data_IF_918160207930
#
_entry.id   IF_918160207930
#
_cell.length_a   1.000
_cell.length_b   1.000
_cell.length_c   1.000
_cell.angle_alpha   90.00
_cell.angle_beta   90.00
_cell.angle_gamma   90.00
#
_symmetry.space_group_name_H-M   'P 1'
#
loop_
_entity.id
_entity.type
_entity.pdbx_description
1 polymer ?
#
# COMPACT_ATOMS: atom_id res chain seq x y z
N UNK A 1 16.75 -1.73 4.73
CA UNK A 1 16.17 -1.46 3.34
C UNK A 1 16.97 -0.44 3.18
N UNK A 2 16.19 0.92 3.07
CA UNK A 2 17.23 2.23 2.47
C UNK A 2 18.83 2.18 3.18
N UNK A 3 18.58 2.40 3.95
CA UNK A 3 20.81 2.03 4.35
C UNK A 3 21.10 0.80 3.97
N UNK A 4 20.83 -0.60 3.88
CA UNK A 4 21.31 -1.95 3.27
C UNK A 4 21.92 -2.06 1.88
N UNK A 5 20.86 -1.59 0.84
CA UNK A 5 20.97 -1.68 -0.66
C UNK A 5 21.99 -0.75 -0.92
N UNK A 6 22.27 0.26 -0.65
CA UNK A 6 23.16 0.83 -0.92
C UNK A 6 24.77 0.81 -0.16
N UNK A 7 24.92 -0.02 0.87
CA UNK A 7 26.30 -0.43 1.43
C UNK A 7 26.54 -1.83 0.38
N UNK A 8 25.48 -2.72 -0.37
CA UNK A 8 25.60 -3.61 -1.32
C UNK A 8 26.14 -3.33 -2.69
N UNK A 9 25.29 -2.66 -2.94
CA UNK A 9 25.34 -1.71 -4.07
C UNK A 9 26.25 -1.23 -4.35
N UNK A 10 26.82 -0.95 -5.47
CA UNK A 10 28.25 0.20 -5.77
C UNK A 10 27.17 1.82 -5.90
N UNK A 11 28.01 2.49 -5.37
CA UNK A 11 27.87 3.93 -5.52
C UNK A 11 26.96 4.71 -6.79
N UNK A 12 27.44 3.85 -8.16
CA UNK A 12 27.41 4.13 -8.60
C UNK A 12 25.49 3.91 -9.46
N UNK A 13 24.93 3.00 -8.72
CA UNK A 13 23.41 2.76 -8.65
C UNK A 13 23.33 1.47 -9.29
N UNK A 14 24.11 0.62 -9.37
CA UNK A 14 23.54 -0.92 -9.97
C UNK A 14 22.99 -1.56 -8.69
N UNK A 15 22.43 -2.38 -9.50
CA UNK A 15 21.33 -3.32 -8.59
C UNK A 15 22.09 -4.39 -8.00
N UNK A 16 21.82 -4.48 -6.66
CA UNK A 16 22.35 -5.84 -5.96
C UNK A 16 21.30 -7.04 -5.95
N UNK A 17 22.13 -8.03 -5.56
CA UNK A 17 21.61 -9.30 -5.81
C UNK A 17 20.13 -9.18 -3.82
N UNK A 18 19.03 -9.41 -4.40
CA UNK A 18 18.16 -9.63 -2.91
C UNK A 18 18.98 -10.07 -1.57
N UNK A 19 19.36 -10.91 -2.06
CA UNK A 19 20.09 -11.71 -1.09
C UNK A 19 21.28 -11.33 -0.15
N UNK A 20 22.05 -10.23 -0.86
CA UNK A 20 23.10 -9.20 -0.42
C UNK A 20 22.21 -8.47 0.42
N UNK A 21 21.07 -7.56 0.09
CA UNK A 21 20.89 -6.49 0.57
C UNK A 21 20.09 -7.35 1.68
N UNK A 22 19.41 -8.53 1.37
CA UNK A 22 18.51 -8.94 2.82
C UNK A 22 20.02 -8.72 4.13
N UNK A 23 20.79 -9.64 3.65
CA UNK A 23 21.61 -9.89 4.74
C UNK A 23 22.23 -8.29 5.26
N UNK A 24 22.36 -7.62 4.73
CA UNK A 24 22.66 -5.77 5.23
C UNK A 24 21.91 -5.37 6.19
N UNK A 25 20.15 -6.14 5.61
CA UNK A 25 19.19 -5.17 6.01
C UNK A 25 19.22 -5.73 7.66
N UNK A 26 19.38 -7.07 7.69
CA UNK A 26 19.44 -8.19 8.80
C UNK A 26 20.45 -7.85 9.79
N UNK A 27 21.65 -7.44 9.24
CA UNK A 27 23.08 -6.67 10.47
C UNK A 27 22.80 -5.75 10.76
N UNK A 28 21.80 -4.77 10.00
CA UNK A 28 21.57 -3.11 10.11
C UNK A 28 20.44 -2.43 11.47
N UNK A 29 19.33 -3.75 10.98
CA UNK A 29 18.05 -3.85 11.74
C UNK A 29 18.81 -4.55 13.28
N UNK A 30 19.57 -5.27 13.39
CA UNK A 30 19.85 -6.53 14.96
C UNK A 30 18.50 -7.34 14.60
N UNK A 31 17.80 -7.55 13.21
CA UNK A 31 16.68 -8.58 13.33
C UNK A 31 17.53 -9.45 12.35
N UNK A 32 17.12 -11.17 12.66
CA UNK A 32 17.89 -11.83 12.26
C UNK A 32 17.24 -12.85 11.66
N UNK A 33 15.95 -12.73 11.70
CA UNK A 33 14.37 -13.34 10.74
C UNK A 33 14.65 -13.23 9.46
N UNK A 34 15.32 -14.03 8.61
CA UNK A 34 15.76 -13.71 7.04
C UNK A 34 14.43 -13.84 6.25
N UNK A 35 13.28 -15.07 6.93
CA UNK A 35 11.86 -14.93 5.85
C UNK A 35 11.47 -13.52 5.99
N UNK A 36 10.93 -12.97 7.62
CA UNK A 36 10.59 -11.79 7.32
C UNK A 36 10.70 -10.47 6.87
N UNK A 37 12.58 -10.75 7.10
CA UNK A 37 13.18 -9.39 6.13
C UNK A 37 12.74 -10.19 5.19
N UNK A 38 13.28 -10.55 4.30
CA UNK A 38 12.50 -11.29 2.75
C UNK A 38 10.89 -10.69 2.29
N UNK A 39 10.11 -11.00 3.38
CA UNK A 39 8.37 -10.27 3.32
C UNK A 39 8.07 -9.32 3.28
N UNK A 40 9.41 -8.58 4.19
CA UNK A 40 9.27 -6.94 3.93
C UNK A 40 9.81 -5.98 2.71
N UNK A 41 10.91 -7.15 1.92
CA UNK A 41 10.78 -6.50 0.55
C UNK A 41 9.98 -7.27 -0.22
N UNK A 42 8.97 -8.29 -0.14
CA UNK A 42 8.15 -8.35 -1.36
C UNK A 42 7.01 -7.36 -1.18
N UNK A 43 6.47 -6.93 0.01
CA UNK A 43 5.51 -5.50 0.03
C UNK A 43 6.62 -4.21 -0.62
N UNK A 44 7.45 -4.69 -0.74
CA UNK A 44 7.95 -3.33 -1.85
C UNK A 44 7.29 -3.50 -3.53
N UNK A 45 7.04 -4.34 -3.89
CA UNK A 45 6.23 -4.92 -4.95
C UNK A 45 5.43 -3.62 -5.55
N UNK A 46 5.38 -3.66 -6.71
CA UNK A 46 4.82 -2.40 -7.46
C UNK A 46 3.04 -2.47 -7.41
N UNK A 47 2.71 -3.99 -7.25
CA UNK A 47 1.59 -4.35 -7.48
C UNK A 47 0.79 -4.47 -5.80
N UNK A 48 1.90 -4.46 -4.95
CA UNK A 48 1.68 -4.44 -3.18
C UNK A 48 1.35 -3.65 -2.87
N UNK A 49 2.51 -2.14 -3.39
CA UNK A 49 2.94 -1.35 -2.55
C UNK A 49 2.42 0.16 -3.65
N UNK A 50 1.77 1.04 -3.01
CA UNK A 50 1.24 2.01 -3.68
C UNK A 50 2.57 2.90 -4.26
N UNK A 51 3.67 3.36 -3.17
CA UNK A 51 4.65 3.86 -3.26
C UNK A 51 5.89 3.12 -2.53
N UNK A 52 6.46 2.02 -3.69
CA UNK A 52 7.65 1.13 -3.43
C UNK A 52 8.96 2.10 -3.43
N UNK A 53 9.78 1.92 -2.51
CA UNK A 53 10.86 2.67 -2.52
C UNK A 53 12.20 1.73 -3.18
N UNK A 54 12.13 0.81 -3.35
CA UNK A 54 12.57 -0.12 -3.96
C UNK A 54 12.34 -0.52 -5.81
N UNK A 55 13.07 -0.87 -7.00
CA UNK A 55 12.85 -1.20 -8.31
C UNK A 55 13.55 -2.92 -8.02
N UNK A 56 12.95 -3.61 -8.65
CA UNK A 56 13.84 -5.11 -8.48
C UNK A 56 13.57 -5.28 -9.77
N UNK A 57 14.63 -6.41 -10.24
CA UNK A 57 14.66 -7.11 -11.56
C UNK A 57 14.77 -8.48 -11.35
N UNK A 58 14.12 -8.76 -11.97
CA UNK A 58 14.13 -11.04 -11.72
C UNK A 58 12.17 -10.75 -11.65
N UNK A 59 11.91 -12.44 -11.70
CA UNK A 59 10.42 -12.71 -10.81
C UNK A 59 10.12 -12.62 -9.88
N UNK A 60 9.31 -11.27 -9.46
CA UNK A 60 8.72 -11.12 -8.11
C UNK A 60 7.11 -11.73 -7.95
N UNK A 61 7.14 -13.03 -8.49
CA UNK A 61 5.81 -13.36 -8.73
C UNK A 61 4.60 -12.25 -9.62
N UNK A 62 3.50 -12.14 -9.47
CA UNK A 62 2.38 -11.72 -10.33
C UNK A 62 1.28 -11.41 -9.15
N UNK A 63 0.77 -10.01 -9.61
CA UNK A 63 -0.52 -9.76 -8.94
C UNK A 63 -1.40 -10.80 -8.96
N UNK A 64 -1.57 -11.62 -9.61
CA UNK A 64 -2.88 -13.28 -9.74
C UNK A 64 -2.06 -14.39 -8.97
N UNK A 65 -1.21 -13.96 -7.83
CA UNK A 65 -1.01 -15.10 -7.31
C UNK A 65 0.19 -15.92 -7.57
N UNK A 66 0.82 -15.54 -8.45
CA UNK A 66 2.22 -16.42 -8.75
C UNK A 66 3.04 -16.25 -8.00
N UNK A 67 4.14 -17.42 -7.30
CA UNK A 67 4.91 -17.06 -6.32
C UNK A 67 6.09 -16.46 -7.38
N UNK A 68 6.72 -15.58 -6.05
CA UNK A 68 8.23 -15.01 -6.24
C UNK A 68 9.49 -16.49 -6.52
N UNK A 69 10.24 -15.80 -7.49
CA UNK A 69 10.96 -16.51 -7.72
C UNK A 69 11.89 -16.37 -6.36
N UNK A 70 12.92 -17.24 -6.57
CA UNK A 70 14.27 -17.41 -5.34
C UNK A 70 14.91 -15.64 -5.34
N UNK A 71 14.81 -15.24 -3.73
CA UNK A 71 15.50 -13.98 -3.50
C UNK A 71 17.27 -14.48 -4.40
N UNK A 72 18.14 -15.47 -5.00
CA UNK A 72 19.21 -15.66 -5.20
C UNK A 72 19.32 -15.24 -6.46
N UNK A 73 17.98 -14.90 -7.45
CA UNK A 73 18.05 -14.81 -9.14
C UNK A 73 17.43 -13.60 -8.83
N UNK A 74 16.92 -12.34 -8.33
CA UNK A 74 16.05 -11.52 -7.92
C UNK A 74 17.33 -10.47 -7.59
N UNK A 75 17.34 -8.77 -8.36
CA UNK A 75 18.12 -7.76 -7.83
C UNK A 75 17.29 -7.25 -7.60
N UNK A 76 17.59 -6.11 -6.78
CA UNK A 76 17.51 -5.00 -5.90
C UNK A 76 18.04 -3.55 -6.20
N UNK A 77 17.28 -2.48 -6.45
CA UNK A 77 18.15 -1.43 -6.42
C UNK A 77 16.87 0.02 -5.67
N UNK A 78 17.48 1.14 -4.71
CA UNK A 78 16.67 2.26 -4.58
C UNK A 78 15.68 2.54 -5.98
N UNK A 79 14.58 3.28 -6.04
CA UNK A 79 13.68 3.88 -7.01
C UNK A 79 14.07 5.74 -6.36
N UNK A 80 13.78 6.04 -7.20
CA UNK A 80 13.87 8.05 -6.97
C UNK A 80 13.33 8.30 -5.59
N UNK A 81 12.41 7.50 -5.64
CA UNK A 81 11.78 7.60 -4.24
C UNK A 81 12.38 7.45 -3.17
N UNK A 82 12.82 6.20 -2.88
CA UNK A 82 13.43 5.30 -1.86
C UNK A 82 15.03 6.46 -1.82
N UNK A 83 15.89 7.00 -2.94
CA UNK A 83 16.49 7.66 -2.93
C UNK A 83 16.23 9.00 -2.35
N UNK A 84 15.28 9.66 -2.45
CA UNK A 84 15.11 11.34 -2.00
C UNK A 84 14.98 11.31 -0.75
N UNK A 85 14.24 10.02 -0.29
CA UNK A 85 14.53 9.88 1.76
C UNK A 85 16.02 8.92 2.08
N UNK A 86 16.93 8.54 1.17
CA UNK A 86 18.31 8.71 1.91
C UNK A 86 19.30 9.72 1.50
N UNK A 87 19.13 10.13 0.49
CA UNK A 87 20.33 11.23 0.27
C UNK A 87 20.32 12.76 0.76
N UNK A 88 18.47 13.18 0.79
CA UNK A 88 17.93 14.00 1.54
C UNK A 88 18.45 14.21 2.93
N UNK A 89 18.16 12.81 3.57
CA UNK A 89 17.83 12.84 4.74
C UNK A 89 18.89 11.96 5.37
N UNK A 90 20.35 12.65 5.81
CA UNK A 90 21.16 11.71 6.05
C UNK A 90 20.99 10.65 7.49
N UNK A 91 19.98 11.41 8.22
CA UNK A 91 19.35 10.66 9.48
C UNK A 91 18.66 9.76 9.40
N UNK A 92 17.79 9.64 7.74
CA UNK A 92 17.63 7.89 7.13
C UNK A 92 16.21 8.00 8.40
N UNK A 93 15.47 9.03 8.59
CA UNK A 93 14.06 8.99 8.84
C UNK A 93 13.17 9.45 7.54
N UNK A 94 11.85 8.59 7.35
CA UNK A 94 10.98 8.43 6.56
C UNK A 94 10.26 9.92 7.27
N UNK A 95 9.88 10.82 6.60
CA UNK A 95 9.03 12.41 6.94
C UNK A 95 7.46 12.13 6.29
N UNK A 96 6.92 10.66 5.96
CA UNK A 96 5.66 10.70 5.49
C UNK A 96 5.35 9.16 6.68
N UNK A 97 4.30 9.01 6.70
CA UNK A 97 3.51 8.00 7.40
C UNK A 97 3.98 6.83 6.43
N UNK A 98 4.81 6.21 6.14
CA UNK A 98 4.85 5.12 5.36
C UNK A 98 3.88 3.77 5.32
N UNK A 99 3.64 3.36 6.50
CA UNK A 99 2.56 2.53 6.28
C UNK A 99 1.29 2.95 6.07
N UNK A 100 1.13 3.93 6.43
CA UNK A 100 -0.12 4.44 6.22
C UNK A 100 -0.15 4.58 4.07
N UNK A 101 0.90 4.99 3.55
CA UNK A 101 0.79 5.29 2.07
C UNK A 101 1.18 4.33 1.27
N UNK A 102 1.11 3.17 2.11
CA UNK A 102 1.81 2.00 1.10
C UNK A 102 1.27 1.01 2.05
N UNK A 103 0.28 0.69 2.92
CA UNK A 103 -0.53 -0.46 3.58
C UNK A 103 0.48 -1.47 4.46
N UNK A 104 0.09 -1.65 5.58
CA UNK A 104 1.31 -2.92 6.07
C UNK A 104 0.55 -3.93 6.38
N UNK A 105 0.48 -4.85 6.36
CA UNK A 105 0.12 -6.20 6.61
C UNK A 105 0.95 -7.28 7.26
N UNK A 106 0.25 -8.27 8.59
CA UNK A 106 0.85 -8.64 9.97
C UNK A 106 0.17 -9.42 10.29
N UNK A 107 0.46 -10.35 11.28
CA UNK A 107 -0.45 -11.15 11.81
C UNK A 107 -1.19 -9.85 12.99
N UNK A 108 -0.91 -8.66 13.12
CA UNK A 108 -1.29 -7.85 14.56
C UNK A 108 -2.03 -6.58 13.80
N UNK A 109 -1.97 -6.23 12.51
CA UNK A 109 -2.26 -5.46 12.21
C UNK A 109 -2.82 -5.09 10.23
N UNK A 110 -3.23 -4.49 9.68
CA UNK A 110 -4.09 -4.58 8.60
C UNK A 110 -4.00 -3.33 8.70
N UNK A 111 -3.22 -1.89 7.79
CA UNK A 111 -3.36 -1.10 7.03
C UNK A 111 -3.61 -0.75 5.85
N UNK A 112 -4.53 -0.67 5.07
CA UNK A 112 -4.45 -0.26 3.91
C UNK A 112 -4.02 0.87 3.25
N UNK A 113 -3.33 0.96 1.98
CA UNK A 113 -2.57 2.06 1.29
C UNK A 113 -3.48 3.00 1.23
N UNK A 114 -2.47 3.94 1.25
CA UNK A 114 -3.78 5.79 0.91
C UNK A 114 -3.20 6.46 -0.05
N UNK A 115 -3.49 7.70 -0.58
CA UNK A 115 -3.11 8.66 -1.68
C UNK A 115 -2.11 9.10 -1.11
N UNK A 116 -1.08 9.15 -1.22
CA UNK A 116 0.06 9.91 -0.54
C UNK A 116 -0.18 11.80 -0.95
N UNK A 117 -0.81 12.33 -1.69
CA UNK A 117 -1.36 13.56 -1.90
C UNK A 117 -2.75 13.81 -0.61
N UNK A 118 -3.60 12.92 -0.28
CA UNK A 118 -4.28 13.14 0.65
C UNK A 118 -3.80 12.99 2.45
N UNK A 119 -2.76 12.25 2.32
CA UNK A 119 -2.03 12.00 3.48
C UNK A 119 -1.33 13.22 3.75
N UNK A 120 -0.59 13.75 2.06
CA UNK A 120 0.49 15.10 3.00
C UNK A 120 -0.86 16.41 3.29
N UNK A 121 -1.55 16.56 3.10
CA UNK A 121 -2.44 17.28 3.11
C UNK A 121 -3.23 17.82 4.10
N UNK A 122 -3.40 16.16 4.58
CA UNK A 122 -4.42 15.90 6.59
C UNK A 122 -3.31 16.42 7.45
N UNK A 123 -1.79 15.96 7.08
CA UNK A 123 -0.55 16.43 8.11
C UNK A 123 -0.60 18.00 7.54
N UNK A 124 -0.49 18.34 6.59
CA UNK A 124 -0.89 20.30 6.75
C UNK A 124 -1.70 20.78 7.09
N UNK A 125 -3.12 20.13 7.08
CA UNK A 125 -4.11 20.36 8.15
C UNK A 125 -3.91 20.46 9.09
N UNK A 126 -3.61 19.09 10.01
CA UNK A 126 -3.61 18.63 11.34
C UNK A 126 -2.11 19.78 12.08
N UNK A 127 -1.20 20.32 10.92
CA UNK A 127 0.02 21.11 11.67
C UNK A 127 -0.37 22.60 12.11
N UNK A 128 -1.09 22.78 10.94
CA UNK A 128 -1.89 24.41 11.06
C UNK A 128 -2.96 24.70 12.20
N UNK A 129 -3.65 23.21 12.28
CA UNK A 129 -4.96 23.19 13.08
C UNK A 129 -5.46 22.22 13.72
N UNK A 130 -3.97 21.87 14.97
CA UNK A 130 -4.19 20.55 15.61
C UNK A 130 -5.36 20.32 15.99
N UNK A 131 -6.39 21.28 16.42
CA UNK A 131 -7.62 20.52 16.86
C UNK A 131 -8.61 19.99 15.69
N UNK A 132 -8.02 19.96 14.25
CA UNK A 132 -9.40 19.51 13.18
C UNK A 132 -9.99 18.80 13.43
N UNK A 133 -11.53 18.34 13.01
CA UNK A 133 -12.24 17.39 13.21
C UNK A 133 -11.87 16.57 12.21
N UNK A 134 -12.57 15.51 12.84
CA UNK A 134 -12.30 13.64 11.86
C UNK A 134 -13.06 14.19 10.03
N UNK A 135 -13.86 15.14 10.39
CA UNK A 135 -14.92 14.98 9.59
C UNK A 135 -13.87 16.27 8.46
N UNK A 136 -13.26 16.99 8.76
CA UNK A 136 -12.12 17.96 8.13
C UNK A 136 -11.11 17.33 7.69
N UNK A 137 -10.74 15.95 8.12
CA UNK A 137 -9.35 15.04 8.19
C UNK A 137 -10.12 14.47 6.45
N UNK A 138 -11.34 13.93 6.69
CA UNK A 138 -12.08 12.92 5.75
C UNK A 138 -12.64 13.50 4.70
N UNK A 139 -12.70 15.08 4.58
CA UNK A 139 -12.67 15.93 3.33
C UNK A 139 -11.74 15.76 2.59
N UNK A 140 -10.56 15.40 3.37
CA UNK A 140 -9.70 15.17 2.55
C UNK A 140 -9.11 13.55 2.33
N UNK A 141 -8.57 12.85 3.35
CA UNK A 141 -8.75 11.79 2.95
C UNK A 141 -10.06 10.75 2.68
N UNK A 142 -10.18 10.28 1.51
CA UNK A 142 -11.36 9.76 1.41
C UNK A 142 -11.67 8.41 1.58
N UNK A 143 -10.71 7.60 2.08
CA UNK A 143 -10.16 6.66 2.25
C UNK A 143 -8.90 5.84 1.69
N UNK A 144 -9.03 3.96 1.76
CA UNK A 144 -8.19 3.64 0.84
C UNK A 144 -7.93 3.67 -0.98
N UNK A 145 -6.28 3.59 -1.11
CA UNK A 145 -5.95 3.95 -2.55
C UNK A 145 -4.96 2.45 -3.15
N UNK A 146 -5.98 1.60 -3.74
CA UNK A 146 -4.69 0.53 -3.63
C UNK A 146 -3.88 0.59 -5.06
N UNK A 147 -2.81 -0.23 -5.51
CA UNK A 147 -1.59 0.61 -6.52
C UNK A 147 -2.37 0.18 -7.99
N UNK A 148 -3.68 -1.25 -8.21
CA UNK A 148 -4.37 -0.44 -9.19
C UNK A 148 -5.28 -0.38 -9.56
N UNK A 149 -5.55 0.50 -8.50
CA UNK A 149 -7.59 0.78 -8.47
C UNK A 149 -8.62 -0.01 -7.48
N UNK A 150 -9.44 0.47 -7.76
CA UNK A 150 -10.99 -1.25 -7.89
C UNK A 150 -11.84 -0.20 -7.49
N UNK A 151 -12.99 -0.70 -6.64
CA UNK A 151 -13.89 0.10 -6.11
C UNK A 151 -14.55 -0.16 -5.30
N UNK A 152 -14.42 0.53 -4.24
CA UNK A 152 -14.95 0.80 -2.53
C UNK A 152 -16.21 0.51 -2.28
N UNK A 153 -16.82 0.08 -1.89
CA UNK A 153 -18.57 0.83 -1.69
C UNK A 153 -19.01 0.52 -0.10
N UNK A 154 -18.92 1.73 0.77
CA UNK A 154 -19.24 2.09 2.24
C UNK A 154 -20.32 3.07 2.00
N UNK A 155 -20.76 2.54 3.31
CA UNK A 155 -21.43 3.80 3.85
C UNK A 155 -20.77 4.68 4.52
N UNK A 156 -21.34 5.99 4.39
CA UNK A 156 -20.56 7.27 5.28
C UNK A 156 -20.19 7.23 6.33
N UNK A 157 -21.70 6.54 7.02
CA UNK A 157 -21.17 6.42 8.57
C UNK A 157 -20.31 5.28 8.96
N UNK A 158 -20.20 4.23 8.41
CA UNK A 158 -19.14 3.18 8.33
C UNK A 158 -17.79 3.09 8.14
N UNK A 159 -17.72 4.17 7.25
CA UNK A 159 -16.33 5.02 6.96
C UNK A 159 -15.75 5.27 8.12
N UNK A 160 -16.72 6.81 8.35
CA UNK A 160 -16.39 7.36 9.88
C UNK A 160 -16.30 6.47 10.97
N UNK A 161 -16.91 5.70 11.32
CA UNK A 161 -16.80 5.07 12.21
C UNK A 161 -15.46 4.34 11.87
N UNK A 162 -14.76 3.17 11.17
CA UNK A 162 -13.47 2.77 11.00
C UNK A 162 -12.49 3.65 10.95
N UNK A 163 -12.22 5.18 10.28
CA UNK A 163 -11.52 6.34 10.95
C UNK A 163 -11.70 6.70 12.57
N UNK A 164 -12.14 6.46 12.88
CA UNK A 164 -12.86 7.23 14.46
C UNK A 164 -11.90 6.06 14.95
N UNK A 165 -12.46 4.50 14.56
CA UNK A 165 -12.11 3.40 16.12
C UNK A 165 -10.56 3.06 15.52
N UNK A 166 -10.57 3.11 14.01
CA UNK A 166 -9.18 2.12 13.44
C UNK A 166 -9.57 0.89 13.37
N UNK A 167 -10.77 0.43 13.33
CA UNK A 167 -11.03 -1.20 12.97
C UNK A 167 -12.65 -1.11 12.14
N UNK A 168 -12.55 -1.83 11.43
CA UNK A 168 -13.91 -2.51 10.60
C UNK A 168 -13.11 -3.12 8.86
N UNK A 169 -14.37 -2.98 8.65
CA UNK A 169 -14.17 -3.91 7.06
C UNK A 169 -15.02 -2.85 5.87
N UNK A 170 -13.69 -3.24 5.05
CA UNK A 170 -14.56 -2.57 3.71
C UNK A 170 -14.83 -3.61 2.78
N UNK A 171 -15.92 -3.25 1.89
CA UNK A 171 -16.08 -4.02 0.64
C UNK A 171 -15.16 -3.39 -0.72
N UNK A 172 -14.13 -4.57 -1.62
CA UNK A 172 -13.54 -4.08 -2.49
C UNK A 172 -14.28 -4.97 -3.42
N UNK A 173 -14.51 -3.80 -4.85
CA UNK A 173 -15.28 -4.68 -5.96
C UNK A 173 -14.21 -4.26 -7.40
N UNK A 174 -14.02 -5.45 -7.65
CA UNK A 174 -13.31 -5.36 -9.15
C UNK A 174 -14.13 -4.74 -10.53
N UNK A 175 -13.10 -3.99 -11.06
CA UNK A 175 -13.96 -3.89 -12.68
C UNK A 175 -14.28 -4.71 -13.34
N UNK A 176 -15.26 -5.01 -14.16
CA UNK A 176 -15.87 -5.48 -14.81
C UNK A 176 -16.71 -5.00 -16.01
N UNK A 177 -16.05 -5.66 -17.15
CA UNK A 177 -15.83 -5.00 -18.68
C UNK A 177 -16.69 -6.32 -19.70
N UNK A 178 -18.42 -6.02 -20.00
CA UNK A 178 -18.91 -7.42 -20.50
C UNK A 178 -19.04 -6.61 -21.74
N UNK A 179 -17.89 -7.36 -22.51
CA UNK A 179 -18.43 -7.54 -24.56
C UNK A 179 -18.79 -8.62 -25.20
N UNK A 180 -20.08 -8.26 -26.03
CA UNK A 180 -20.79 -9.51 -26.20
C UNK A 180 -20.17 -11.03 -26.20
N UNK A 181 -19.12 -11.80 -26.51
CA UNK A 181 -18.90 -12.97 -25.91
C UNK A 181 -17.82 -13.25 -25.03
N UNK A 182 -17.40 -11.91 -24.05
CA UNK A 182 -16.26 -12.20 -23.31
C UNK A 182 -16.93 -10.99 -22.15
N UNK A 183 -16.02 -11.21 -21.07
CA UNK A 183 -16.00 -10.77 -19.70
C UNK A 183 -14.58 -10.38 -19.54
N UNK A 184 -14.42 -9.01 -19.22
CA UNK A 184 -12.49 -9.02 -18.73
C UNK A 184 -13.01 -8.57 -17.52
N UNK A 185 -11.97 -8.82 -16.69
CA UNK A 185 -12.03 -8.27 -14.74
C UNK A 185 -10.77 -7.73 -14.51
N UNK A 186 -11.00 -6.82 -14.11
CA UNK A 186 -9.93 -6.21 -14.23
C UNK A 186 -9.83 -5.24 -12.53
N UNK A 187 -8.44 -4.86 -11.89
CA UNK A 187 -8.37 -4.00 -10.81
C UNK A 187 -9.05 -5.00 -9.68
N UNK A 188 -8.71 -5.92 -9.54
CA UNK A 188 -9.36 -6.87 -8.13
C UNK A 188 -9.16 -6.95 -6.93
N UNK A 189 -9.79 -6.98 -6.07
CA UNK A 189 -9.24 -7.00 -4.58
C UNK A 189 -7.77 -7.22 -4.12
N UNK A 190 -7.43 -6.57 -3.67
CA UNK A 190 -5.90 -6.74 -3.48
C UNK A 190 -5.71 -7.95 -2.17
N UNK A 191 -4.96 -9.17 -1.98
CA UNK A 191 -4.32 -9.72 -1.20
C UNK A 191 -5.12 -11.40 -1.82
N UNK A 192 -5.24 -11.49 -3.35
CA UNK A 192 -5.24 -12.86 -4.04
C UNK A 192 -3.68 -13.60 -4.09
N UNK A 193 -3.12 -13.26 -3.22
CA UNK A 193 -1.65 -13.49 -3.40
C UNK A 193 -1.51 -14.85 -2.27
N UNK A 194 -2.33 -14.52 -1.28
CA UNK A 194 -2.10 -15.92 -0.16
C UNK A 194 -2.69 -17.22 -0.28
N UNK A 195 -3.37 -17.61 -1.81
CA UNK A 195 -4.30 -18.66 -2.42
C UNK A 195 -3.94 -18.93 -3.69
N UNK A 196 -3.33 -18.34 -4.83
CA UNK A 196 -3.37 -18.32 -6.10
C UNK A 196 -5.02 -17.63 -6.55
N UNK A 197 -5.29 -17.63 -7.63
CA UNK A 197 -6.28 -17.18 -8.40
C UNK A 197 -7.22 -19.19 -8.68
N UNK A 198 -5.71 -19.90 -8.62
CA UNK A 198 -6.16 -21.60 -8.97
C UNK A 198 -7.33 -21.84 -7.85
N UNK A 199 -7.00 -21.43 -6.70
CA UNK A 199 -7.41 -21.72 -5.82
C UNK A 199 -9.09 -21.31 -5.03
N UNK A 200 -9.07 -20.41 -5.66
CA UNK A 200 -10.37 -19.44 -5.96
C UNK A 200 -11.09 -19.51 -6.21
N UNK A 201 -11.06 -20.42 -8.21
CA UNK A 201 -12.02 -20.69 -8.99
C UNK A 201 -11.25 -22.05 -9.52
N UNK A 202 -12.53 -22.99 -9.24
CA UNK A 202 -12.51 -23.90 -10.28
C UNK A 202 -12.85 -23.49 -11.93
N UNK A 203 -11.30 -22.51 -12.41
CA UNK A 203 -11.33 -21.98 -13.51
C UNK A 203 -11.62 -23.20 -14.67
N UNK A 204 -11.33 -24.84 -14.41
CA UNK A 204 -11.71 -25.78 -15.29
C UNK A 204 -13.50 -25.72 -15.23
N UNK A 205 -13.54 -25.41 -14.17
CA UNK A 205 -15.31 -26.30 -13.82
C UNK A 205 -16.20 -25.10 -14.27
N UNK A 206 -15.71 -23.66 -14.31
CA UNK A 206 -16.51 -22.67 -14.99
C UNK A 206 -16.12 -22.73 -17.00
N UNK A 207 -15.00 -23.25 -17.46
CA UNK A 207 -15.07 -23.51 -18.67
C UNK A 207 -15.32 -24.18 -19.26
N UNK A 208 -15.89 -25.18 -18.38
CA UNK A 208 -16.32 -26.53 -19.03
C UNK A 208 -18.34 -26.18 -19.18
N UNK A 209 -18.68 -25.72 -17.71
CA UNK A 209 -20.11 -25.19 -17.63
C UNK A 209 -20.38 -24.15 -18.32
N UNK A 210 -19.49 -22.83 -18.79
CA UNK A 210 -19.94 -21.94 -19.76
C UNK A 210 -19.54 -21.94 -20.81
N UNK A 211 -18.75 -23.49 -21.22
CA UNK A 211 -18.43 -23.54 -22.84
C UNK A 211 -17.06 -22.54 -22.95
N UNK A 212 -16.44 -21.51 -22.09
CA UNK A 212 -15.51 -20.58 -21.92
C UNK A 212 -14.00 -21.13 -22.19
N UNK A 213 -13.10 -19.95 -22.57
CA UNK A 213 -11.63 -19.85 -21.99
C UNK A 213 -11.59 -19.03 -21.37
N UNK A 214 -10.61 -19.46 -20.49
CA UNK A 214 -10.04 -18.13 -19.23
C UNK A 214 -8.28 -17.95 -20.49
N UNK A 215 -8.21 -16.38 -20.51
CA UNK A 215 -6.86 -16.15 -20.51
C UNK A 215 -6.80 -14.67 -19.41
N UNK A 216 -4.87 -15.56 -18.71
CA UNK A 216 -4.41 -14.75 -18.14
C UNK A 216 -3.62 -13.53 -18.37
N UNK A 217 -4.12 -12.64 -18.25
CA UNK A 217 -3.00 -11.29 -18.63
C UNK A 217 -2.21 -11.14 -17.46
N UNK A 218 -1.40 -10.13 -17.69
CA UNK A 218 -0.65 -9.30 -16.43
C UNK A 218 -1.43 -8.76 -15.17
N UNK A 219 -2.64 -8.20 -15.87
CA UNK A 219 -3.29 -7.50 -14.74
C UNK A 219 -4.80 -7.57 -15.08
N UNK A 220 -5.58 -8.25 -15.90
CA UNK A 220 -6.41 -8.28 -16.61
C UNK A 220 -6.95 -10.34 -16.70
N UNK A 221 -7.91 -10.27 -16.09
CA UNK A 221 -8.72 -11.58 -17.07
C UNK A 221 -9.51 -11.67 -17.87
N UNK A 222 -9.42 -12.25 -18.93
CA UNK A 222 -10.21 -12.27 -20.10
C UNK A 222 -10.98 -13.93 -19.82
N UNK A 223 -12.18 -13.75 -19.89
CA UNK A 223 -13.14 -15.15 -20.26
C UNK A 223 -14.10 -14.54 -21.54
N UNK A 224 -13.67 -15.88 -22.21
CA UNK A 224 -14.39 -15.84 -23.60
C UNK A 224 -15.61 -16.78 -23.32
N UNK A 225 -17.01 -16.33 -23.25
CA UNK A 225 -18.04 -17.54 -22.94
C UNK A 225 -19.20 -16.96 -24.29
N UNK A 226 -20.23 -18.28 -24.47
CA UNK A 226 -21.52 -17.63 -25.32
C UNK A 226 -22.36 -17.29 -24.47
N UNK A 227 -22.49 -17.17 -22.77
CA UNK A 227 -23.26 -16.89 -21.73
C UNK A 227 -22.65 -16.19 -20.85
N UNK A 228 -22.26 -14.43 -21.00
CA UNK A 228 -21.50 -13.88 -20.07
C UNK A 228 -22.42 -13.51 -18.80
N UNK A 229 -23.67 -12.93 -19.01
CA UNK A 229 -24.60 -12.76 -18.40
C UNK A 229 -24.80 -14.20 -17.15
N UNK A 230 -24.95 -15.35 -17.65
CA UNK A 230 -25.07 -16.30 -16.58
C UNK A 230 -24.02 -16.43 -16.04
N UNK A 231 -22.53 -16.47 -16.37
CA UNK A 231 -21.42 -16.39 -15.70
C UNK A 231 -21.22 -15.32 -15.19
N UNK A 232 -21.70 -14.22 -15.16
CA UNK A 232 -21.41 -13.10 -14.28
C UNK A 232 -22.60 -13.22 -13.37
N UNK A 233 -23.68 -13.85 -13.42
CA UNK A 233 -24.43 -14.01 -12.24
C UNK A 233 -24.04 -15.17 -11.13
N UNK A 234 -23.56 -16.47 -11.67
CA UNK A 234 -22.53 -17.12 -11.33
C UNK A 234 -21.41 -16.59 -10.06
N UNK A 235 -20.77 -16.19 -10.84
CA UNK A 235 -19.70 -15.36 -9.93
C UNK A 235 -20.10 -14.60 -8.99
N UNK A 236 -21.21 -13.91 -8.77
CA UNK A 236 -21.45 -12.31 -8.51
C UNK A 236 -21.12 -12.38 -6.93
N UNK A 237 -20.68 -13.11 -6.01
CA UNK A 237 -20.19 -13.61 -5.13
C UNK A 237 -18.97 -14.18 -4.55
N UNK A 238 -17.92 -14.19 -5.98
CA UNK A 238 -17.11 -14.95 -6.22
C UNK A 238 -15.44 -13.84 -5.62
N UNK A 239 -14.53 -14.33 -4.41
CA UNK A 239 -13.77 -13.32 -4.14
C UNK A 239 -13.16 -12.52 -5.16
N UNK A 240 -13.00 -12.90 -6.21
CA UNK A 240 -11.97 -11.98 -7.40
C UNK A 240 -13.06 -10.87 -7.73
N UNK A 241 -14.21 -10.67 -7.70
CA UNK A 241 -15.16 -9.76 -7.99
C UNK A 241 -15.62 -8.98 -6.95
N UNK A 242 -15.62 -9.44 -5.56
CA UNK A 242 -15.98 -8.93 -4.67
C UNK A 242 -15.50 -9.20 -3.20
N UNK A 243 -14.99 -8.63 -2.35
CA UNK A 243 -14.29 -9.42 -1.28
C UNK A 243 -14.36 -8.26 0.05
N UNK A 244 -14.71 -8.72 1.28
CA UNK A 244 -14.31 -8.09 2.67
C UNK A 244 -13.35 -7.89 3.22
N UNK A 245 -12.10 -7.02 3.60
CA UNK A 245 -10.83 -6.40 3.61
C UNK A 245 -11.05 -6.04 5.04
N UNK A 246 -10.63 -6.76 6.16
CA UNK A 246 -10.77 -5.82 7.37
C UNK A 246 -9.62 -5.09 7.56
N UNK A 247 -10.25 -3.99 8.20
CA UNK A 247 -9.08 -2.53 8.50
C UNK A 247 -8.73 -3.00 9.98
N UNK A 248 -7.00 -2.80 10.43
CA UNK A 248 -7.08 -2.54 11.77
C UNK A 248 -5.84 -2.00 11.77
N UNK A 249 -5.76 -0.43 12.05
CA UNK A 249 -4.88 0.28 13.10
C UNK A 249 -4.16 0.24 13.90
N UNK A 250 -3.28 -0.94 14.01
CA UNK A 250 -2.44 -1.70 15.28
C UNK A 250 -1.43 -1.09 15.18
N UNK A 251 -1.29 -0.16 16.10
CA UNK A 251 0.52 0.92 16.19
C UNK A 251 0.75 0.55 17.77
N UNK A 252 2.22 0.66 18.11
CA UNK A 252 2.29 0.17 19.25
C UNK A 252 2.72 1.65 19.69
N UNK A 253 1.74 1.59 21.19
CA UNK A 253 1.60 3.29 21.80
C UNK A 253 2.21 3.01 23.37
N UNK A 254 3.86 3.43 23.81
CA UNK A 254 3.54 3.33 24.95
C UNK A 254 4.20 1.91 25.19
N UNK A 255 4.57 0.74 24.14
CA UNK A 255 5.37 -0.73 24.43
C UNK A 255 3.91 -1.71 24.34
N UNK A 256 2.68 -0.79 24.43
CA UNK A 256 1.49 -1.70 23.89
C UNK A 256 0.76 -1.45 22.91
N UNK A 257 0.34 -2.75 21.86
CA UNK A 257 0.07 -2.47 21.02
C UNK A 257 -1.58 -2.15 20.83
N UNK A 258 -1.80 -0.98 20.25
CA UNK A 258 -3.23 -0.42 20.31
C UNK A 258 -4.22 -0.03 19.32
N UNK A 259 -5.58 -0.34 18.99
CA UNK A 259 -6.19 0.38 17.81
C UNK A 259 -5.99 1.97 17.76
N UNK A 260 -6.13 2.25 16.74
CA UNK A 260 -6.29 4.01 17.16
C UNK A 260 -7.13 4.76 15.79
N UNK A 261 -7.63 5.25 16.19
CA UNK A 261 -8.41 6.06 14.66
C UNK A 261 -6.95 7.38 13.74
N UNK A 262 -7.15 7.49 12.81
CA UNK A 262 -6.20 8.05 12.17
C UNK A 262 -6.38 9.21 12.12
N UNK A 263 -6.85 10.00 12.94
CA UNK A 263 -6.78 11.48 13.60
C UNK A 263 -5.35 10.94 14.50
N UNK A 264 -5.33 10.23 15.27
CA UNK A 264 -4.50 10.26 16.53
C UNK A 264 -2.90 9.76 15.82
N UNK A 265 -2.72 8.60 14.63
CA UNK A 265 -2.11 8.63 14.00
C UNK A 265 -1.12 9.73 13.50
N UNK A 266 -1.49 10.53 12.90
CA UNK A 266 -1.43 11.73 12.08
C UNK A 266 -0.88 12.55 13.30
N UNK A 267 -1.73 12.77 14.51
CA UNK A 267 -0.81 13.42 15.44
C UNK A 267 0.18 13.03 16.03
N UNK A 268 0.34 11.74 16.18
CA UNK A 268 1.62 11.44 16.75
C UNK A 268 3.05 11.25 15.98
N UNK A 269 2.50 10.97 14.96
CA UNK A 269 3.42 11.42 13.58
C UNK A 269 3.84 12.35 13.57
N UNK A 270 3.25 13.44 13.58
CA UNK A 270 3.68 14.66 13.53
C UNK A 270 4.73 15.37 14.92
N UNK A 271 3.89 15.21 15.99
CA UNK A 271 4.90 15.32 16.93
C UNK A 271 6.35 14.57 17.14
N UNK A 272 5.91 13.37 16.67
CA UNK A 272 7.37 12.42 16.77
C UNK A 272 8.51 13.44 15.48
N UNK A 273 7.79 13.83 14.21
CA UNK A 273 8.52 14.30 13.56
C UNK A 273 9.29 15.76 13.82
N UNK A 274 8.36 16.64 14.66
CA UNK A 274 8.64 17.63 15.36
C UNK A 274 9.99 17.65 16.19
N UNK A 275 9.73 16.25 16.83
CA UNK A 275 10.77 16.09 17.97
C UNK A 275 12.35 15.70 17.64
N UNK A 276 12.02 15.04 15.91
CA UNK A 276 13.10 14.52 15.34
C UNK A 276 14.13 16.31 14.48
N UNK A 277 12.84 16.78 13.99
CA UNK A 277 13.39 17.83 13.69
C UNK A 277 14.16 19.06 14.18
N UNK A 278 13.66 19.58 15.63
CA UNK A 278 14.23 19.84 16.56
C UNK A 278 15.25 19.47 17.30
N UNK A 279 16.22 18.38 17.10
CA UNK A 279 16.65 17.93 17.70
C UNK A 279 18.33 17.97 16.42
N UNK A 280 17.75 18.09 15.71
CA UNK A 280 18.66 17.93 14.27
C UNK A 280 19.07 19.63 13.72
N UNK A 281 17.75 20.50 14.12
CA UNK A 281 18.34 21.94 13.96
C UNK A 281 17.98 22.75 15.18
N UNK A 282 19.42 22.56 15.82
CA UNK A 282 19.21 23.05 17.32
C UNK A 282 19.22 24.63 17.04
N UNK A 283 18.27 25.37 18.01
CA UNK A 283 18.77 26.92 18.14
C UNK A 283 17.11 27.72 17.18
N UNK A 284 16.48 26.39 15.96
CA UNK A 284 15.54 26.66 15.29
C UNK A 284 13.99 27.05 16.27
N UNK A 285 13.05 27.82 16.32
CA UNK A 285 11.87 28.16 16.85
C UNK A 285 10.82 26.47 16.37
N UNK A 286 9.84 26.63 17.07
CA UNK A 286 8.38 25.65 16.58
C UNK A 286 8.02 25.94 15.64
N UNK A 287 7.40 27.16 15.12
CA UNK A 287 7.52 27.89 13.60
C UNK A 287 8.27 27.48 12.86
N UNK A 288 9.86 27.77 12.85
CA UNK A 288 10.22 27.38 11.92
C UNK A 288 10.93 25.78 11.96
N UNK A 289 10.85 25.32 12.42
CA UNK A 289 10.66 23.53 12.33
C UNK A 289 9.47 23.19 11.54
N UNK A 290 8.05 23.83 11.91
CA UNK A 290 7.57 23.48 11.24
C UNK A 290 7.08 23.64 9.90
N UNK A 291 7.82 24.81 9.29
CA UNK A 291 7.57 25.93 8.18
C UNK A 291 8.57 24.71 7.19
N UNK A 292 9.83 24.14 8.04
CA UNK A 292 10.53 22.98 6.91
C UNK A 292 10.05 21.94 6.92
N UNK A 293 9.43 21.29 7.87
CA UNK A 293 8.19 20.25 7.69
C UNK A 293 7.22 20.33 6.41
N UNK A 294 6.82 21.59 6.58
CA UNK A 294 5.67 21.85 5.31
C UNK A 294 6.24 21.99 4.38
N UNK A 295 7.66 22.42 4.21
CA UNK A 295 8.16 22.35 2.96
C UNK A 295 8.33 21.17 2.28
N UNK A 296 8.82 20.49 3.10
CA UNK A 296 9.38 18.97 2.40
C UNK A 296 8.15 18.38 2.14
N UNK A 297 7.27 18.40 2.71
CA UNK A 297 5.95 17.83 2.60
C UNK A 297 5.41 17.98 0.91
N UNK A 298 5.56 19.64 0.63
CA UNK A 298 5.10 19.96 -0.74
C UNK A 298 5.64 19.68 -1.85
N UNK A 299 7.00 19.23 -1.06
CA UNK A 299 8.01 19.28 -2.21
C UNK A 299 7.69 17.63 -2.84
N UNK A 300 7.63 16.41 -1.44
CA UNK A 300 6.79 15.32 -1.76
C UNK A 300 6.02 15.44 -2.51
N UNK A 301 4.69 15.81 -2.39
CA UNK A 301 3.51 16.16 -2.95
C UNK A 301 4.31 16.37 -4.81
N UNK A 302 4.61 17.46 -4.86
CA UNK A 302 5.01 18.17 -5.84
C UNK A 302 5.83 17.14 -6.92
N UNK A 303 6.72 15.91 -5.90
CA UNK A 303 7.30 15.17 -6.99
C UNK A 303 6.85 13.95 -7.43
N UNK A 304 6.17 13.18 -6.57
CA UNK A 304 6.31 11.80 -6.04
C UNK A 304 4.15 11.83 -6.10
N UNK A 305 3.55 12.93 -5.59
CA UNK A 305 2.15 12.48 -5.63
C UNK A 305 1.40 12.55 -7.37
N UNK A 306 0.57 11.71 -6.61
CA UNK A 306 -0.70 11.15 -7.93
C UNK A 306 -2.08 11.70 -7.60
N UNK A 307 -2.45 11.27 -8.76
CA UNK A 307 -4.20 10.75 -8.51
C UNK A 307 -4.34 9.90 -7.91
N UNK A 308 -5.56 9.72 -7.18
CA UNK A 308 -6.16 8.79 -6.71
C UNK A 308 -6.80 7.89 -7.62
N UNK A 309 -6.23 6.33 -7.39
CA UNK A 309 -6.57 4.82 -8.54
C UNK A 309 -7.85 4.46 -8.08
N UNK A 310 -8.35 4.47 -6.56
CA UNK A 310 -8.95 3.49 -6.10
C UNK A 310 -10.59 4.43 -6.15
N UNK A 311 -11.86 4.50 -7.13
CA UNK A 311 -13.00 4.85 -6.96
C UNK A 311 -13.56 4.44 -5.28
N UNK A 312 -14.32 5.10 -4.55
CA UNK A 312 -15.05 5.30 -3.55
C UNK A 312 -16.68 5.71 -3.87
N UNK A 313 -17.55 4.52 -3.81
CA UNK A 313 -19.09 4.26 -4.00
C UNK A 313 -19.42 4.86 -2.48
N UNK A 314 -20.03 5.70 -2.33
CA UNK A 314 -21.15 5.52 -0.93
C UNK A 314 -22.07 5.38 -0.99
N UNK A 315 -22.06 4.29 -0.56
CA UNK A 315 -23.63 3.44 -0.81
C UNK A 315 -25.15 4.23 0.54
N UNK A 316 -26.20 4.34 0.31
CA UNK A 316 -26.95 5.12 1.16
C UNK A 316 -27.72 3.80 2.58
#
# INVERSE_FOLDING_TARGET
>A
MLRAIPRVANLEGYATGCKNALKETMYLSNWYDGGAVWNEFLMQRSFVSRYPVVKFQGCLGGYLGDAPGSMYFIEVKLNEFGEFFLFKHPAAFITIPYSLINGHYSHYTNILPHNLNEIIDALILLMNKPNASLDEILGIIKGPDFPFGCEIRINKEELYQIYMSGQGDIEILSHVLTNGSSVSISHYPPFIEEFGIDDYFDLKGFEQEFNGKFEKGDTVFHLQTNEPEALMKKMADSPILKRKVPIDFNFIVKREVKCVGIKRILSCFISNLQQQYAKRYEGCSPSEVNDMIIKEWEKIKSTFGDERRTTITIVK
#
